data_IF_258452640006
#
_entry.id   IF_258452640006
#
_cell.length_a   1.000
_cell.length_b   1.000
_cell.length_c   1.000
_cell.angle_alpha   90.00
_cell.angle_beta   90.00
_cell.angle_gamma   90.00
#
_symmetry.space_group_name_H-M   'P 1'
#
loop_
_entity.id
_entity.type
_entity.pdbx_description
1 polymer ?
#
# COMPACT_ATOMS: atom_id res chain seq x y z
N UNK A 1 -10.46 0.21 12.74
CA UNK A 1 -10.01 1.45 11.67
C UNK A 1 -11.38 1.40 10.70
N UNK A 2 -11.17 3.09 10.56
CA UNK A 2 -12.87 3.49 9.79
C UNK A 2 -12.81 3.04 8.31
N UNK A 3 -13.68 2.51 7.94
CA UNK A 3 -14.18 2.27 6.32
C UNK A 3 -13.65 3.74 5.86
N UNK A 4 -13.14 4.07 4.87
CA UNK A 4 -13.54 5.50 3.99
C UNK A 4 -14.15 5.82 3.00
N UNK A 5 -14.20 4.63 1.89
CA UNK A 5 -15.01 3.84 1.15
C UNK A 5 -14.95 2.25 0.65
N UNK A 6 -15.59 1.96 -0.26
CA UNK A 6 -15.85 0.78 -1.23
C UNK A 6 -15.60 1.20 -2.43
N UNK A 7 -14.81 0.61 -3.33
CA UNK A 7 -14.65 0.64 -4.67
C UNK A 7 -15.20 -0.61 -5.21
N UNK A 8 -15.89 -0.94 -5.47
CA UNK A 8 -16.99 -2.26 -6.28
C UNK A 8 -16.88 -2.03 -7.66
N UNK A 9 -16.04 -2.68 -8.46
CA UNK A 9 -15.96 -2.76 -9.91
C UNK A 9 -17.13 -3.96 -10.49
N UNK A 10 -17.29 -4.34 -9.69
CA UNK A 10 -19.17 -5.59 -10.19
C UNK A 10 -18.55 -6.06 -11.93
N UNK A 11 -17.22 -6.20 -12.02
CA UNK A 11 -16.56 -6.99 -12.85
C UNK A 11 -16.48 -8.72 -12.85
N UNK A 12 -17.32 -9.25 -11.81
CA UNK A 12 -16.68 -10.33 -11.32
C UNK A 12 -17.99 -11.37 -11.39
N UNK A 13 -17.67 -12.94 -11.20
CA UNK A 13 -18.85 -13.62 -10.74
C UNK A 13 -19.04 -13.75 -9.38
N UNK A 14 -20.05 -13.25 -9.09
CA UNK A 14 -20.87 -12.58 -7.17
C UNK A 14 -20.74 -14.12 -6.36
N UNK A 15 -20.77 -15.09 -7.34
CA UNK A 15 -20.54 -16.49 -6.16
C UNK A 15 -19.53 -17.35 -6.92
N UNK A 16 -18.14 -16.49 -7.41
CA UNK A 16 -17.09 -17.30 -7.10
C UNK A 16 -16.57 -17.31 -5.96
N UNK A 17 -15.02 -17.62 -6.22
CA UNK A 17 -14.04 -17.58 -5.40
C UNK A 17 -13.62 -16.47 -4.99
N UNK A 18 -13.20 -16.45 -3.61
CA UNK A 18 -12.83 -15.73 -3.39
C UNK A 18 -11.07 -15.38 -3.37
N UNK A 19 -10.00 -14.88 -3.32
CA UNK A 19 -8.68 -14.31 -3.12
C UNK A 19 -8.89 -12.71 -2.34
N UNK A 20 -8.74 -12.50 -0.43
CA UNK A 20 -8.50 -11.39 -0.36
C UNK A 20 -6.59 -11.42 0.18
N UNK A 21 -5.85 -9.93 0.38
CA UNK A 21 -4.66 -9.83 0.64
C UNK A 21 -5.09 -8.23 0.90
N UNK A 22 -4.59 -8.02 2.46
CA UNK A 22 -4.51 -6.28 2.39
C UNK A 22 -3.37 -5.83 2.16
N UNK A 23 -3.32 -4.68 1.94
CA UNK A 23 -2.39 -3.76 1.90
C UNK A 23 -2.46 -2.43 2.73
N UNK A 24 -0.74 -2.26 2.96
CA UNK A 24 -0.58 -1.00 4.07
C UNK A 24 0.13 -0.06 2.84
N UNK A 25 0.06 1.24 3.41
CA UNK A 25 0.12 2.38 2.69
C UNK A 25 0.63 3.54 3.88
N UNK A 26 1.29 4.31 3.55
CA UNK A 26 1.74 5.17 4.73
C UNK A 26 1.44 6.61 3.83
N UNK A 27 0.78 7.50 5.10
CA UNK A 27 0.57 8.92 4.48
C UNK A 27 1.43 9.77 5.12
N UNK A 28 2.37 9.79 4.91
CA UNK A 28 3.75 10.46 5.13
C UNK A 28 4.25 12.25 4.99
N UNK A 29 3.84 13.05 5.54
CA UNK A 29 3.51 14.53 5.54
C UNK A 29 4.87 14.80 5.55
N UNK A 30 5.72 16.03 4.95
CA UNK A 30 6.99 16.91 5.56
C UNK A 30 7.04 18.04 4.93
N UNK A 31 7.75 19.12 5.67
CA UNK A 31 7.11 20.63 5.22
C UNK A 31 6.08 20.49 4.73
N UNK A 32 4.90 20.35 4.49
CA UNK A 32 4.00 20.67 3.80
C UNK A 32 3.63 19.54 2.77
N UNK A 33 4.09 18.45 2.54
CA UNK A 33 4.00 18.26 1.46
C UNK A 33 3.88 16.54 1.33
N UNK A 34 3.60 15.54 0.95
CA UNK A 34 3.32 14.28 0.65
C UNK A 34 3.85 13.61 0.20
N UNK A 35 4.24 12.36 0.60
CA UNK A 35 5.13 11.43 0.04
C UNK A 35 4.74 10.59 -1.26
N UNK A 36 5.12 10.97 -2.15
CA UNK A 36 4.36 9.68 -3.24
C UNK A 36 5.76 9.32 -3.86
N UNK A 37 5.24 7.95 -4.37
CA UNK A 37 5.80 7.07 -5.24
C UNK A 37 5.24 7.47 -7.18
N UNK A 38 5.95 7.67 -7.94
CA UNK A 38 5.80 8.13 -9.31
C UNK A 38 6.41 7.10 -10.52
N UNK A 39 5.38 6.27 -10.80
CA UNK A 39 5.73 5.35 -12.08
C UNK A 39 6.25 6.69 -12.99
N UNK A 40 7.24 6.33 -13.48
CA UNK A 40 7.92 7.25 -14.60
C UNK A 40 7.57 6.58 -15.92
N UNK A 41 7.32 5.51 -15.94
CA UNK A 41 6.55 4.25 -17.74
C UNK A 41 4.90 4.75 -17.36
N UNK A 42 4.80 4.89 -16.57
CA UNK A 42 2.94 4.75 -16.55
C UNK A 42 2.68 5.74 -16.11
N UNK A 43 3.14 7.03 -15.28
CA UNK A 43 2.65 8.50 -14.98
C UNK A 43 1.77 8.44 -14.01
N UNK A 44 1.58 7.81 -13.24
CA UNK A 44 0.61 8.00 -12.56
C UNK A 44 1.55 7.69 -10.77
N UNK A 45 0.80 8.20 -9.97
CA UNK A 45 1.73 8.74 -8.46
C UNK A 45 0.50 7.63 -7.34
N UNK A 46 1.05 6.89 -6.47
CA UNK A 46 0.74 6.47 -5.52
C UNK A 46 1.41 6.14 -4.16
N UNK A 47 0.71 5.66 -3.00
CA UNK A 47 1.25 6.19 -1.94
C UNK A 47 2.63 5.24 -0.95
N UNK A 48 3.55 5.19 -0.70
CA UNK A 48 4.26 4.25 -0.22
C UNK A 48 3.41 3.06 0.31
N UNK A 49 3.49 1.94 0.02
CA UNK A 49 3.41 0.79 1.11
C UNK A 49 3.23 -0.73 -0.42
N UNK A 50 2.49 -1.55 0.17
CA UNK A 50 2.63 -3.02 -0.22
C UNK A 50 1.42 -3.83 1.12
N UNK A 51 1.90 -5.24 0.21
CA UNK A 51 1.01 -6.26 0.62
C UNK A 51 1.73 -6.78 1.75
N UNK A 52 1.21 -7.07 2.84
CA UNK A 52 1.22 -7.51 4.09
C UNK A 52 2.14 -9.33 3.52
N UNK A 53 3.06 -9.33 4.38
CA UNK A 53 3.52 -10.83 4.20
C UNK A 53 3.16 -11.77 5.45
N UNK A 54 3.71 -13.10 5.50
CA UNK A 54 2.80 -13.76 6.26
C UNK A 54 2.90 -14.00 7.65
N UNK A 55 2.66 -13.68 8.93
CA UNK A 55 2.93 -13.28 9.76
C UNK A 55 3.40 -11.72 10.12
N UNK A 56 3.09 -10.50 9.28
CA UNK A 56 3.64 -9.32 9.93
C UNK A 56 2.23 -8.72 10.43
N UNK A 57 2.72 -7.60 10.77
CA UNK A 57 1.72 -6.90 11.50
C UNK A 57 1.32 -5.65 10.65
N UNK A 58 0.44 -5.25 10.61
CA UNK A 58 -0.07 -4.12 9.52
C UNK A 58 1.27 -2.78 9.99
N UNK A 59 1.51 -2.78 11.26
CA UNK A 59 2.74 -1.56 11.31
C UNK A 59 4.49 -2.22 11.02
N UNK A 60 4.32 -3.39 10.91
CA UNK A 60 5.96 -4.08 10.48
C UNK A 60 5.71 -4.07 9.10
N UNK A 61 4.57 -4.66 7.98
CA UNK A 61 4.12 -4.10 7.43
C UNK A 61 4.10 -2.98 6.40
N UNK A 62 3.93 -1.83 6.97
CA UNK A 62 3.97 -0.23 6.79
C UNK A 62 5.46 0.35 6.53
N UNK A 63 6.29 -0.42 7.75
CA UNK A 63 7.88 -0.03 7.68
C UNK A 63 8.93 -0.84 6.98
N UNK A 64 8.51 -2.07 6.48
CA UNK A 64 9.32 -2.78 5.99
C UNK A 64 8.85 -2.20 4.31
N UNK A 65 7.67 -1.81 3.69
CA UNK A 65 6.99 -1.63 2.23
C UNK A 65 7.90 0.07 2.36
N UNK A 66 7.43 0.80 3.18
CA UNK A 66 7.95 2.26 2.81
C UNK A 66 9.75 2.59 2.57
N UNK A 67 10.37 1.26 3.67
CA UNK A 67 11.88 1.52 2.93
C UNK A 67 12.21 1.09 2.02
N UNK A 68 11.15 -0.30 1.68
CA UNK A 68 11.84 -1.10 0.51
C UNK A 68 11.80 -0.17 -1.06
N UNK A 69 10.02 0.56 -0.82
CA UNK A 69 10.01 1.16 -2.06
C UNK A 69 10.47 2.80 -2.19
N UNK A 70 10.34 3.78 -0.65
CA UNK A 70 11.16 4.52 -1.13
C UNK A 70 12.54 4.98 -0.56
N UNK A 71 13.07 4.11 0.35
CA UNK A 71 14.09 4.39 1.42
C UNK A 71 13.40 5.77 2.83
N UNK A 72 12.29 5.49 2.93
CA UNK A 72 12.35 6.49 3.62
C UNK A 72 11.93 5.14 4.94
N UNK A 73 12.51 6.06 6.63
CA UNK A 73 12.37 5.29 7.88
C UNK A 73 11.44 5.60 8.88
N UNK A 74 10.32 4.90 8.46
CA UNK A 74 9.56 5.14 9.38
C UNK A 74 9.70 5.33 10.91
N UNK A 75 9.29 6.34 12.03
CA UNK A 75 9.39 6.79 12.98
C UNK A 75 8.11 5.34 13.59
N UNK A 76 8.05 4.17 14.25
CA UNK A 76 7.36 3.72 14.66
C UNK A 76 6.32 4.18 15.85
N UNK A 77 6.59 4.52 16.49
CA UNK A 77 5.89 5.38 17.61
C UNK A 77 4.89 6.74 17.14
N UNK A 78 4.77 7.42 15.74
CA UNK A 78 4.23 7.93 15.26
C UNK A 78 3.05 7.60 14.24
N UNK A 79 3.56 6.33 13.89
CA UNK A 79 2.55 5.71 13.31
C UNK A 79 1.01 5.84 13.96
N UNK A 80 -0.23 6.25 13.23
CA UNK A 80 -1.34 6.50 13.30
C UNK A 80 -2.94 6.20 12.43
N UNK A 81 -3.49 5.13 12.95
CA UNK A 81 -4.30 4.86 11.62
C UNK A 81 -5.49 6.04 11.36
N UNK A 82 -5.60 6.03 9.54
CA UNK A 82 -6.73 7.18 9.24
C UNK A 82 -7.91 6.19 8.58
N UNK A 83 -7.94 5.18 8.05
CA UNK A 83 -9.12 4.49 7.81
C UNK A 83 -8.40 3.65 6.45
N UNK A 84 -9.41 3.09 5.87
CA UNK A 84 -8.99 2.31 5.10
C UNK A 84 -10.08 2.22 3.79
N UNK A 85 -10.10 1.57 2.63
CA UNK A 85 -10.43 1.29 1.26
C UNK A 85 -10.61 0.22 0.89
N UNK A 86 -11.58 -0.19 0.67
CA UNK A 86 -12.04 -1.79 0.37
C UNK A 86 -12.30 -1.37 -1.24
N UNK A 87 -11.13 -2.58 -2.01
CA UNK A 87 -11.17 -2.97 -3.73
C UNK A 87 -12.10 -4.01 -3.85
N UNK A 88 -13.08 -3.96 -4.55
CA UNK A 88 -13.68 -5.78 -5.02
C UNK A 88 -13.43 -5.43 -6.83
N UNK A 89 -13.08 -6.54 -7.17
CA UNK A 89 -12.93 -6.65 -8.24
C UNK A 89 -12.82 -8.16 -9.29
N UNK A 90 -12.72 -8.15 -10.52
CA UNK A 90 -12.17 -9.53 -10.77
C UNK A 90 -10.84 -9.86 -10.29
N UNK A 91 -10.78 -11.42 -10.06
CA UNK A 91 -9.15 -11.89 -9.59
C UNK A 91 -8.33 -11.96 -10.74
N UNK A 92 -7.09 -12.03 -10.71
CA UNK A 92 -6.20 -12.67 -11.81
C UNK A 92 -6.42 -14.21 -11.73
N UNK A 93 -6.30 -15.24 -10.50
CA UNK A 93 -6.38 -16.39 -10.55
C UNK A 93 -7.85 -17.12 -10.27
N UNK A 94 -8.57 -16.35 -9.28
CA UNK A 94 -9.40 -16.45 -8.82
C UNK A 94 -10.82 -15.42 -9.32
N UNK A 95 -12.34 -15.91 -8.82
CA UNK A 95 -13.51 -15.13 -9.27
C UNK A 95 -13.21 -13.84 -9.10
N UNK A 96 -13.20 -13.66 -7.45
CA UNK A 96 -13.08 -11.98 -6.96
C UNK A 96 -11.83 -11.69 -6.22
N UNK A 97 -11.45 -10.86 -6.16
CA UNK A 97 -10.35 -10.12 -5.42
C UNK A 97 -10.77 -9.07 -4.88
N UNK A 98 -10.69 -9.32 -3.72
CA UNK A 98 -10.79 -8.39 -2.09
C UNK A 98 -9.53 -7.50 -1.82
N UNK A 99 -9.36 -6.44 -1.76
CA UNK A 99 -8.39 -5.80 -0.99
C UNK A 99 -8.47 -4.88 -0.45
N UNK A 100 -8.46 -4.88 0.88
CA UNK A 100 -8.35 -3.77 1.99
C UNK A 100 -7.13 -3.33 2.27
N UNK A 101 -7.33 -2.02 1.58
CA UNK A 101 -5.98 -0.89 1.61
C UNK A 101 -5.96 -0.01 3.00
N UNK A 102 -5.06 -0.37 3.98
CA UNK A 102 -5.01 0.18 5.18
C UNK A 102 -4.02 1.65 5.32
N UNK A 103 -4.67 2.92 5.14
CA UNK A 103 -4.03 3.54 5.47
C UNK A 103 -3.48 4.69 6.60
N UNK A 104 -1.91 4.52 7.01
CA UNK A 104 -1.32 5.17 7.86
C UNK A 104 -0.84 6.08 7.95
N UNK A 105 -1.17 7.43 9.04
CA UNK A 105 -0.34 8.77 9.05
C UNK A 105 0.89 8.30 9.64
N UNK A 106 2.02 8.56 9.52
CA UNK A 106 3.34 8.32 9.84
C UNK A 106 4.41 9.54 9.70
N UNK A 107 5.55 9.85 10.16
CA UNK A 107 6.75 10.11 10.31
C UNK A 107 7.68 9.86 9.87
N UNK A 108 8.94 10.16 9.26
CA UNK A 108 9.99 9.17 9.38
C UNK A 108 11.40 10.18 9.36
N UNK A 109 12.48 9.04 9.66
CA UNK A 109 13.20 9.79 9.94
C UNK A 109 14.20 10.44 8.66
N UNK A 110 15.49 11.92 9.21
CA UNK A 110 15.91 12.14 8.37
C UNK A 110 16.74 11.67 7.43
N UNK A 111 17.05 11.91 5.95
CA UNK A 111 17.64 10.68 5.41
C UNK A 111 16.63 9.89 4.41
N UNK A 112 17.54 9.13 3.73
CA UNK A 112 17.22 8.15 2.98
C UNK A 112 18.03 7.07 2.49
N UNK A 113 17.50 5.79 2.64
CA UNK A 113 18.00 4.78 2.32
C UNK A 113 17.72 4.14 0.94
N UNK A 114 18.50 3.28 1.00
CA UNK A 114 18.42 2.73 -0.85
C UNK A 114 17.51 2.19 -1.01
N UNK A 115 16.44 2.58 -2.06
CA UNK A 115 15.48 1.73 -2.40
C UNK A 115 15.73 0.05 -2.34
N UNK A 116 14.85 -1.02 -2.31
CA UNK A 116 14.58 -2.21 -2.65
C UNK A 116 13.19 -3.01 -3.27
N UNK A 117 13.33 -2.31 -4.91
CA UNK A 117 12.13 -2.69 -5.40
C UNK A 117 12.29 -4.03 -5.56
N UNK A 118 10.87 -5.10 -5.84
CA UNK A 118 10.42 -6.15 -6.21
C UNK A 118 10.36 -6.30 -7.69
N UNK A 119 10.93 -7.49 -8.16
CA UNK A 119 10.69 -7.33 -9.96
C UNK A 119 9.47 -7.18 -10.52
N UNK A 120 8.26 -6.72 -9.93
CA UNK A 120 7.28 -6.68 -10.39
C UNK A 120 7.38 -5.02 -10.51
N UNK A 121 7.97 -4.16 -9.45
CA UNK A 121 8.06 -2.97 -9.31
C UNK A 121 8.84 -2.37 -10.41
N UNK A 122 10.03 -3.10 -10.65
CA UNK A 122 11.36 -2.94 -11.84
C UNK A 122 10.55 -2.89 -12.69
N UNK A 123 9.69 -4.33 -12.88
CA UNK A 123 9.30 -3.86 -14.72
C UNK A 123 8.26 -2.98 -14.78
N UNK A 124 7.88 -2.58 -14.01
CA UNK A 124 6.86 -1.43 -13.98
C UNK A 124 7.40 -0.22 -13.73
N UNK A 125 8.68 -0.19 -13.51
CA UNK A 125 9.59 1.12 -13.49
C UNK A 125 9.50 2.40 -12.48
N UNK A 126 8.71 1.73 -10.99
CA UNK A 126 8.28 2.26 -10.14
C UNK A 126 9.39 2.23 -9.05
#
# INVERSE_FOLDING_TARGET
>A
MRELFVLDKKNYNPNGSVFSRPSVRGIILRDGKIAMMHSIKYNYYKLPGGGMESGESYEETLIREVREESGLVVKPETIREFGYVRRIEKGRFEDIFVQDNYYYLCEVEEGVEPQTLDDYEQVLDE
#
